data_IF_586982683499
#
_entry.id   IF_586982683499
#
_cell.length_a   1.000
_cell.length_b   1.000
_cell.length_c   1.000
_cell.angle_alpha   90.00
_cell.angle_beta   90.00
_cell.angle_gamma   90.00
#
_symmetry.space_group_name_H-M   'P 1'
#
loop_
_entity.id
_entity.type
_entity.pdbx_description
1 polymer ?
#
# COMPACT_ATOMS: atom_id res chain seq x y z
N UNK A 1 -22.50 -9.68 10.47
CA UNK A 1 -22.12 -8.92 9.51
C UNK A 1 -21.90 -7.40 10.20
N UNK A 2 -20.59 -7.02 10.00
CA UNK A 2 -19.58 -5.64 10.18
C UNK A 2 -20.10 -4.78 9.34
N UNK A 3 -20.73 -3.63 9.54
CA UNK A 3 -20.70 -2.49 8.89
C UNK A 3 -19.59 -1.96 8.05
N UNK A 4 -19.15 -2.38 7.00
CA UNK A 4 -17.99 -1.85 6.65
C UNK A 4 -18.22 -0.36 6.56
N UNK A 5 -17.75 1.06 7.25
CA UNK A 5 -18.00 2.20 7.40
C UNK A 5 -17.52 2.72 6.18
N UNK A 6 -18.47 3.60 5.95
CA UNK A 6 -18.08 4.29 4.14
C UNK A 6 -16.83 5.07 4.19
N UNK A 7 -15.49 4.63 3.68
CA UNK A 7 -14.07 5.89 3.88
C UNK A 7 -14.65 6.36 2.51
N UNK A 8 -14.61 7.75 2.07
CA UNK A 8 -14.47 8.77 1.69
C UNK A 8 -13.51 9.69 0.88
N UNK A 9 -12.50 8.30 0.15
CA UNK A 9 -10.51 8.81 0.07
C UNK A 9 -11.02 10.04 -1.54
N UNK A 10 -10.85 10.93 -1.12
CA UNK A 10 -10.40 12.65 -2.11
C UNK A 10 -8.98 12.64 -2.37
N UNK A 11 -8.96 12.78 -3.73
CA UNK A 11 -7.23 13.00 -4.89
C UNK A 11 -7.48 14.15 -4.73
N UNK A 12 -6.42 14.81 -4.99
CA UNK A 12 -6.34 16.54 -5.46
C UNK A 12 -6.28 16.23 -6.97
N UNK A 13 -7.17 17.17 -7.60
CA UNK A 13 -7.55 17.58 -8.76
C UNK A 13 -5.87 17.50 -10.00
N UNK A 14 -4.62 17.72 -9.57
CA UNK A 14 -3.66 17.67 -10.28
C UNK A 14 -3.07 16.21 -10.16
N UNK A 15 -3.33 15.69 -9.51
CA UNK A 15 -3.26 13.92 -9.77
C UNK A 15 -4.01 13.21 -10.04
N UNK A 16 -5.58 13.48 -10.09
CA UNK A 16 -6.76 12.93 -11.11
C UNK A 16 -6.16 13.53 -12.77
N UNK A 17 -5.64 14.70 -12.90
CA UNK A 17 -5.30 14.93 -13.98
C UNK A 17 -4.16 14.49 -14.87
N UNK A 18 -2.64 13.85 -13.85
CA UNK A 18 -2.20 13.53 -14.32
C UNK A 18 -2.62 11.73 -14.59
N UNK A 19 -3.34 11.31 -13.57
CA UNK A 19 -3.90 9.88 -13.66
C UNK A 19 -4.50 9.88 -15.23
N UNK A 20 -5.40 10.50 -15.50
CA UNK A 20 -6.06 10.53 -16.65
C UNK A 20 -5.36 11.11 -17.81
N UNK A 21 -4.07 11.53 -17.75
CA UNK A 21 -3.36 11.74 -19.17
C UNK A 21 -2.60 10.43 -19.22
N UNK A 22 -2.45 9.54 -18.01
CA UNK A 22 -2.23 8.11 -18.69
C UNK A 22 -2.48 7.00 -19.17
N UNK A 23 -1.84 6.27 -19.98
CA UNK A 23 -2.43 5.08 -20.86
C UNK A 23 -2.63 4.07 -19.47
N UNK A 24 -3.54 2.56 -19.87
CA UNK A 24 -3.59 1.85 -18.92
C UNK A 24 -2.46 0.96 -18.86
N UNK A 25 -1.38 1.23 -18.96
CA UNK A 25 -0.45 0.37 -19.59
C UNK A 25 0.95 1.20 -18.40
N UNK A 26 0.59 2.77 -18.38
CA UNK A 26 1.55 3.39 -17.36
C UNK A 26 0.63 3.55 -16.08
N UNK A 27 -0.62 3.83 -16.22
CA UNK A 27 -1.26 3.36 -14.79
C UNK A 27 -1.04 2.10 -14.18
N UNK A 28 -1.07 1.14 -14.68
CA UNK A 28 -0.40 -0.37 -14.09
C UNK A 28 1.13 -0.46 -13.83
N UNK A 29 2.25 0.12 -14.36
CA UNK A 29 3.59 0.49 -14.24
C UNK A 29 3.25 1.25 -12.88
N UNK A 30 3.00 2.20 -12.86
CA UNK A 30 3.06 3.67 -11.77
C UNK A 30 2.39 2.62 -10.32
N UNK A 31 1.16 2.25 -10.60
CA UNK A 31 0.50 1.00 -9.41
C UNK A 31 1.58 0.28 -8.75
N UNK A 32 2.16 -0.56 -9.63
CA UNK A 32 3.18 -1.73 -9.33
C UNK A 32 4.59 -0.87 -8.82
N UNK A 33 5.08 -0.10 -9.28
CA UNK A 33 6.23 0.70 -8.83
C UNK A 33 5.73 1.56 -7.09
N UNK A 34 4.17 1.76 -6.89
CA UNK A 34 4.01 1.97 -5.77
C UNK A 34 4.23 1.05 -5.12
N UNK A 35 3.52 0.39 -5.09
CA UNK A 35 3.28 -1.10 -4.63
C UNK A 35 5.04 -1.50 -4.04
N UNK A 36 5.71 -1.70 -4.82
CA UNK A 36 6.83 -2.35 -4.57
C UNK A 36 7.93 -1.45 -3.72
N UNK A 37 7.47 -0.13 -3.77
CA UNK A 37 8.28 0.99 -3.07
C UNK A 37 7.68 1.00 -1.70
N UNK A 38 6.74 1.14 -1.66
CA UNK A 38 6.08 0.90 -0.25
C UNK A 38 6.45 -0.26 0.46
N UNK A 39 6.37 -1.52 -0.02
CA UNK A 39 6.42 -2.78 0.36
C UNK A 39 7.86 -2.55 1.05
N UNK A 40 9.06 -2.26 0.29
CA UNK A 40 10.59 -2.06 0.55
C UNK A 40 10.60 -1.14 1.71
N UNK A 41 9.77 -0.12 1.88
CA UNK A 41 10.12 1.29 3.26
C UNK A 41 9.27 0.22 4.21
N UNK A 42 7.95 -0.26 4.14
CA UNK A 42 7.29 -1.04 5.33
C UNK A 42 8.46 -1.85 5.97
N UNK A 43 8.98 -2.66 5.21
CA UNK A 43 10.17 -3.50 5.45
C UNK A 43 10.81 -2.87 6.28
N UNK A 44 11.48 -2.12 5.84
CA UNK A 44 12.59 -1.45 6.50
C UNK A 44 12.34 -0.57 8.01
N UNK A 45 10.85 -0.44 8.12
CA UNK A 45 10.43 0.06 8.94
C UNK A 45 10.02 -0.82 9.82
N UNK A 46 9.19 -1.58 9.31
CA UNK A 46 8.75 -2.79 10.57
C UNK A 46 10.14 -3.33 11.52
N UNK A 47 11.09 -3.69 10.38
CA UNK A 47 12.49 -4.43 11.05
C UNK A 47 13.47 -3.84 12.07
N UNK A 48 13.09 -2.26 11.82
CA UNK A 48 14.07 -0.95 12.63
C UNK A 48 13.38 -0.79 13.74
N UNK A 49 11.80 -0.92 14.07
CA UNK A 49 11.28 -1.36 15.03
C UNK A 49 10.77 -2.41 15.39
N UNK A 50 11.36 -3.32 14.93
CA UNK A 50 10.89 -4.89 15.64
C UNK A 50 12.40 -5.62 15.33
N UNK A 51 13.69 -4.89 16.10
CA UNK A 51 14.28 -5.98 15.98
C UNK A 51 15.26 -7.07 16.20
N UNK A 52 14.33 -7.74 17.09
CA UNK A 52 13.78 -9.35 17.24
C UNK A 52 13.26 -10.07 16.81
N UNK A 53 12.53 -9.23 15.99
CA UNK A 53 11.55 -10.19 15.13
C UNK A 53 12.40 -11.20 13.52
N UNK A 54 11.43 -12.51 13.91
CA UNK A 54 11.91 -13.09 12.25
C UNK A 54 11.84 -12.56 11.16
N UNK A 55 11.92 -12.79 9.98
CA UNK A 55 11.73 -12.22 8.86
C UNK A 55 10.25 -12.35 8.33
N UNK A 56 9.80 -14.03 8.97
CA UNK A 56 8.48 -14.13 8.42
C UNK A 56 7.85 -13.33 9.50
N UNK A 57 7.91 -12.79 10.53
CA UNK A 57 6.99 -12.07 11.41
C UNK A 57 7.17 -10.37 10.83
N UNK A 58 7.93 -9.97 10.18
CA UNK A 58 7.93 -8.92 9.49
C UNK A 58 7.79 -9.16 8.19
N UNK A 59 7.46 -10.28 7.47
CA UNK A 59 6.90 -10.42 6.19
C UNK A 59 5.09 -10.03 6.63
N UNK A 60 4.83 -10.94 7.02
CA UNK A 60 3.53 -10.89 7.67
C UNK A 60 2.75 -9.41 7.89
N UNK A 61 3.54 -8.61 8.58
CA UNK A 61 3.23 -7.64 9.06
C UNK A 61 2.95 -6.49 8.06
N UNK A 62 4.25 -6.28 6.70
CA UNK A 62 4.44 -5.55 6.14
C UNK A 62 3.09 -6.06 4.73
N UNK A 63 2.59 -7.51 4.64
CA UNK A 63 1.49 -7.99 3.75
C UNK A 63 0.03 -7.05 4.56
N UNK A 64 0.46 -7.08 5.77
CA UNK A 64 -1.04 -6.62 6.52
C UNK A 64 -1.26 -5.10 6.49
N UNK A 65 -0.32 -4.15 6.35
CA UNK A 65 -0.20 -3.04 6.15
C UNK A 65 -0.47 -2.94 4.99
N UNK A 66 0.43 -3.41 4.16
CA UNK A 66 0.23 -3.19 2.57
C UNK A 66 -1.55 -3.37 1.73
N UNK A 67 -1.93 -4.16 2.80
CA UNK A 67 -3.04 -4.82 2.43
C UNK A 67 -4.45 -3.67 2.35
N UNK A 68 -4.07 -3.02 3.19
CA UNK A 68 -4.93 -1.40 4.05
C UNK A 68 -6.14 -2.40 5.22
N UNK A 69 -5.64 -3.51 5.88
CA UNK A 69 -6.23 -4.33 7.08
C UNK A 69 -7.17 -5.17 6.71
N UNK A 70 -6.67 -5.97 6.81
CA UNK A 70 -7.96 -7.69 6.85
C UNK A 70 -8.61 -7.61 5.37
N UNK A 71 -8.83 -8.43 4.40
CA UNK A 71 -9.75 -9.54 4.26
C UNK A 71 -10.34 -10.81 5.08
N UNK A 72 -11.72 -10.33 5.79
CA UNK A 72 -12.00 -11.53 6.14
C UNK A 72 -11.73 -12.89 6.21
#
# INVERSE_FOLDING_TARGET
MERREMRIEVIDEADVHVLRAMSPAQKLWAANRMVVQARAMLRHLVTTQNPSWTQRQVDVEVTERLGNGRPA
#
